data_IF_221601152197
#
_entry.id   IF_221601152197
#
_cell.length_a   1.000
_cell.length_b   1.000
_cell.length_c   1.000
_cell.angle_alpha   90.00
_cell.angle_beta   90.00
_cell.angle_gamma   90.00
#
_symmetry.space_group_name_H-M   'P 1'
#
loop_
_entity.id
_entity.type
_entity.pdbx_description
1 polymer ?
#
# COMPACT_ATOMS: atom_id res chain seq x y z
N UNK A 1 7.07 12.03 -35.74
CA UNK A 1 8.13 11.42 -35.17
C UNK A 1 8.95 12.27 -34.63
N UNK A 2 9.49 12.15 -33.60
CA UNK A 2 10.18 12.99 -32.88
C UNK A 2 11.85 12.85 -32.93
N UNK A 3 12.59 13.42 -33.37
CA UNK A 3 14.18 13.27 -33.73
C UNK A 3 14.76 12.74 -32.56
N UNK A 4 14.74 11.22 -32.51
CA UNK A 4 15.52 10.88 -31.14
C UNK A 4 14.31 10.14 -30.72
N UNK A 5 13.04 9.71 -30.62
CA UNK A 5 12.58 9.03 -29.96
C UNK A 5 12.77 7.71 -29.30
N UNK A 6 14.07 7.06 -30.32
CA UNK A 6 14.05 5.86 -29.25
C UNK A 6 15.10 6.20 -28.61
N UNK A 7 16.19 6.98 -28.47
CA UNK A 7 16.82 7.51 -27.01
C UNK A 7 16.16 7.72 -26.27
N UNK A 8 14.71 8.74 -25.92
CA UNK A 8 14.18 9.07 -24.99
C UNK A 8 13.50 8.24 -24.65
N UNK A 9 12.94 7.61 -25.22
CA UNK A 9 12.17 6.61 -25.01
C UNK A 9 12.81 5.01 -24.07
N UNK A 10 14.41 4.58 -24.93
CA UNK A 10 14.98 3.91 -24.24
C UNK A 10 15.52 4.22 -22.32
N UNK A 11 15.75 5.59 -22.60
CA UNK A 11 16.37 6.72 -21.33
C UNK A 11 14.76 6.50 -20.16
N UNK A 12 14.07 6.68 -20.94
CA UNK A 12 12.40 6.65 -19.90
C UNK A 12 12.11 5.51 -19.31
N UNK A 13 12.52 4.20 -20.04
CA UNK A 13 11.98 2.99 -19.61
C UNK A 13 13.43 2.69 -18.99
N UNK A 14 14.41 2.79 -18.71
CA UNK A 14 16.01 2.80 -17.91
C UNK A 14 15.21 3.54 -16.65
N UNK A 15 15.06 4.59 -16.78
CA UNK A 15 14.78 5.48 -15.40
C UNK A 15 14.03 4.61 -14.53
N UNK A 16 12.59 4.66 -15.76
CA UNK A 16 10.91 3.95 -14.69
C UNK A 16 11.96 2.80 -14.66
N UNK A 17 12.65 1.43 -14.70
CA UNK A 17 13.27 0.35 -14.23
C UNK A 17 13.86 1.00 -12.93
N UNK A 18 14.74 1.67 -13.06
CA UNK A 18 15.38 2.22 -11.76
C UNK A 18 14.79 2.55 -10.56
N UNK A 19 13.95 3.45 -10.60
CA UNK A 19 12.69 3.81 -10.27
C UNK A 19 11.82 2.49 -9.75
N UNK A 20 11.57 1.02 -10.13
CA UNK A 20 10.73 0.29 -9.73
C UNK A 20 11.34 -0.80 -9.04
N UNK A 21 12.62 -0.42 -9.35
CA UNK A 21 13.79 -1.29 -8.35
C UNK A 21 13.76 -0.63 -7.25
N UNK A 22 14.42 0.12 -6.85
CA UNK A 22 14.28 0.87 -5.94
C UNK A 22 13.03 0.92 -4.98
N UNK A 23 11.74 0.96 -5.71
CA UNK A 23 10.42 0.73 -4.22
C UNK A 23 10.25 -0.53 -4.28
N UNK A 24 10.79 -2.00 -5.14
CA UNK A 24 10.67 -3.59 -4.61
C UNK A 24 12.15 -3.37 -3.62
N UNK A 25 12.81 -2.77 -3.39
CA UNK A 25 13.94 -3.43 -2.44
C UNK A 25 13.16 -2.85 -1.27
N UNK A 26 12.93 -1.04 -1.34
CA UNK A 26 12.52 -1.06 0.09
C UNK A 26 11.28 -1.38 0.60
N UNK A 27 10.30 -2.19 -0.40
CA UNK A 27 9.26 -2.88 0.44
C UNK A 27 9.91 -4.12 0.90
N UNK A 28 10.66 -4.87 0.12
CA UNK A 28 11.39 -6.18 0.23
C UNK A 28 11.44 -6.06 1.69
N UNK A 29 12.36 -4.68 2.00
CA UNK A 29 13.36 -4.92 3.31
C UNK A 29 12.25 -4.64 4.21
N UNK A 30 11.25 -4.00 4.21
CA UNK A 30 10.13 -3.98 4.92
C UNK A 30 9.28 -5.17 5.18
N UNK A 31 9.30 -5.52 4.79
CA UNK A 31 8.76 -7.61 4.68
C UNK A 31 9.67 -8.17 5.52
N UNK A 32 10.96 -8.15 5.26
CA UNK A 32 12.05 -9.10 5.73
C UNK A 32 12.14 -8.71 7.31
N UNK A 33 11.67 -7.25 7.88
CA UNK A 33 12.03 -6.78 8.74
C UNK A 33 10.70 -7.49 9.44
N UNK A 34 9.32 -7.02 8.99
CA UNK A 34 8.67 -7.46 9.95
C UNK A 34 8.70 -9.36 10.06
N UNK A 35 8.96 -9.55 9.04
CA UNK A 35 9.09 -11.34 9.25
C UNK A 35 10.22 -11.69 10.64
N UNK A 36 11.26 -10.86 10.92
CA UNK A 36 12.36 -11.52 11.86
C UNK A 36 11.95 -10.83 13.18
N UNK A 37 11.03 -9.85 13.45
CA UNK A 37 10.63 -9.29 13.71
C UNK A 37 9.33 -9.82 14.98
N UNK A 38 8.30 -10.23 14.13
CA UNK A 38 6.90 -10.69 14.69
C UNK A 38 7.21 -12.62 14.73
N UNK A 39 8.17 -12.61 13.76
CA UNK A 39 7.84 -14.64 13.50
C UNK A 39 9.57 -14.80 13.92
N UNK A 40 10.65 -13.78 14.64
CA UNK A 40 11.58 -14.24 14.96
C UNK A 40 12.57 -14.56 14.26
N UNK A 41 12.50 -14.94 13.13
CA UNK A 41 13.66 -15.61 11.59
C UNK A 41 14.41 -14.83 11.76
N UNK A 42 15.72 -15.45 11.34
CA UNK A 42 17.08 -15.40 10.95
C UNK A 42 16.87 -14.55 9.69
N UNK A 43 17.80 -13.71 9.46
CA UNK A 43 17.93 -12.78 7.99
C UNK A 43 17.87 -13.59 7.08
N UNK A 44 18.74 -14.52 6.86
CA UNK A 44 18.46 -15.46 6.24
C UNK A 44 17.36 -16.62 5.73
N UNK A 45 17.06 -16.83 6.52
CA UNK A 45 15.45 -17.38 6.35
C UNK A 45 14.35 -16.36 6.11
N UNK A 46 14.05 -15.48 6.89
CA UNK A 46 13.87 -14.47 6.17
C UNK A 46 13.79 -13.96 4.25
N UNK A 47 14.46 -13.70 4.03
CA UNK A 47 15.39 -13.37 2.54
C UNK A 47 14.80 -14.97 1.91
N UNK A 48 15.30 -16.09 2.29
CA UNK A 48 14.70 -16.96 1.37
C UNK A 48 13.37 -17.38 1.13
N UNK A 49 12.83 -17.33 2.47
CA UNK A 49 10.97 -17.50 1.97
C UNK A 49 10.57 -16.86 1.30
N UNK A 50 10.73 -14.91 1.63
CA UNK A 50 9.84 -14.42 0.97
C UNK A 50 10.46 -14.26 -0.54
N UNK A 51 11.89 -14.46 -0.72
CA UNK A 51 12.52 -14.61 -1.98
C UNK A 51 11.61 -15.39 -2.86
N UNK A 52 11.41 -16.15 -2.29
CA UNK A 52 10.28 -17.38 -3.02
C UNK A 52 8.53 -17.55 -2.91
N UNK A 53 8.23 -16.94 -1.79
CA UNK A 53 6.60 -16.39 -1.77
C UNK A 53 6.49 -15.43 -2.44
N UNK A 54 7.07 -14.29 -2.82
CA UNK A 54 6.51 -12.80 -3.09
C UNK A 54 6.58 -13.09 -4.82
N UNK A 55 7.65 -13.75 -5.57
CA UNK A 55 7.17 -14.12 -7.18
C UNK A 55 6.34 -14.85 -7.45
N UNK A 56 5.86 -16.36 -6.06
CA UNK A 56 4.88 -17.06 -6.25
C UNK A 56 3.25 -16.47 -6.32
N UNK A 57 3.11 -15.09 -5.43
CA UNK A 57 2.18 -14.76 -5.17
C UNK A 57 1.81 -13.44 -6.43
N UNK A 58 2.97 -13.31 -6.87
CA UNK A 58 2.93 -12.87 -8.12
C UNK A 58 2.55 -12.85 -9.07
N UNK A 59 2.43 -14.62 -9.26
CA UNK A 59 2.31 -15.27 -10.56
C UNK A 59 0.59 -15.04 -11.23
N UNK A 60 -0.06 -15.04 -10.19
CA UNK A 60 -1.88 -14.79 -10.71
C UNK A 60 -1.67 -13.25 -11.64
N UNK A 61 -1.51 -12.24 -10.97
CA UNK A 61 -1.29 -11.29 -11.61
C UNK A 61 -0.43 -11.00 -13.07
N UNK A 62 0.33 -11.65 -13.06
CA UNK A 62 1.63 -12.00 -14.32
C UNK A 62 0.94 -12.79 -15.50
N UNK A 63 -0.08 -14.04 -14.84
CA UNK A 63 -0.19 -14.62 -15.71
C UNK A 63 -1.70 -13.82 -16.42
N UNK A 64 -2.58 -12.74 -15.43
CA UNK A 64 -3.94 -12.27 -15.49
C UNK A 64 -3.25 -11.49 -16.83
N UNK A 65 -2.28 -10.95 -17.53
CA UNK A 65 -1.96 -10.68 -18.88
C UNK A 65 -2.18 -11.32 -19.71
N UNK A 66 -1.72 -13.08 -19.36
CA UNK A 66 -1.66 -13.73 -20.75
C UNK A 66 -2.13 -15.19 -21.15
N UNK A 67 -2.10 -16.25 -20.05
CA UNK A 67 -2.95 -17.19 -19.68
C UNK A 67 -4.45 -17.40 -19.43
N UNK A 68 -4.78 -16.29 -17.96
CA UNK A 68 -5.22 -16.27 -17.64
C UNK A 68 -6.19 -14.52 -17.61
N UNK A 69 -6.17 -14.30 -18.81
CA UNK A 69 -6.84 -13.09 -19.41
C UNK A 69 -8.35 -13.15 -19.45
N UNK A 70 -8.52 -14.32 -19.81
CA UNK A 70 -9.78 -14.76 -20.13
C UNK A 70 -10.58 -14.82 -18.43
N UNK A 71 -10.21 -14.85 -17.52
CA UNK A 71 -10.87 -15.22 -16.53
C UNK A 71 -10.76 -13.33 -15.76
N UNK A 72 -12.20 -13.26 -16.23
CA UNK A 72 -13.01 -11.38 -15.63
C UNK A 72 -13.97 -11.68 -14.64
N UNK A 73 -13.68 -10.57 -13.35
CA UNK A 73 -14.52 -11.18 -12.36
C UNK A 73 -15.98 -10.08 -12.93
N UNK A 74 -17.02 -10.61 -12.39
CA UNK A 74 -17.98 -9.49 -12.80
C UNK A 74 -18.03 -8.37 -11.61
N UNK A 75 -18.32 -7.36 -12.76
CA UNK A 75 -18.24 -5.82 -12.11
C UNK A 75 -17.49 -5.72 -11.30
N UNK A 76 -15.84 -6.08 -11.34
CA UNK A 76 -14.72 -6.12 -11.16
C UNK A 76 -13.44 -5.80 -12.66
N UNK A 77 -13.35 -6.39 -12.88
CA UNK A 77 -12.32 -6.60 -14.33
C UNK A 77 -11.57 -7.89 -14.03
N UNK A 78 -10.26 -7.70 -14.63
CA UNK A 78 -9.10 -9.14 -14.38
C UNK A 78 -8.68 -9.21 -13.43
N UNK A 79 -7.71 -9.62 -13.62
CA UNK A 79 -7.25 -10.14 -11.91
C UNK A 79 -6.27 -9.16 -11.57
N UNK A 80 -6.14 -8.20 -12.31
CA UNK A 80 -5.12 -7.40 -11.49
C UNK A 80 -5.82 -6.25 -11.06
N UNK A 81 -6.66 -5.57 -11.85
CA UNK A 81 -8.16 -5.22 -11.27
C UNK A 81 -8.86 -5.41 -10.01
N UNK A 82 -8.90 -6.42 -9.98
CA UNK A 82 -9.23 -7.27 -8.80
C UNK A 82 -8.44 -7.26 -7.51
N UNK A 83 -7.08 -7.12 -7.73
CA UNK A 83 -5.72 -7.26 -7.04
C UNK A 83 -5.52 -5.71 -6.25
N UNK A 84 -5.11 -5.15 -7.65
CA UNK A 84 -5.51 -3.47 -7.20
C UNK A 84 -6.36 -2.74 -6.28
N UNK A 85 -8.28 -3.51 -6.69
CA UNK A 85 -9.02 -3.25 -5.90
C UNK A 85 -9.37 -3.68 -4.09
N UNK A 86 -9.06 -4.65 -4.34
CA UNK A 86 -8.79 -5.59 -3.06
C UNK A 86 -7.16 -4.43 -1.93
N UNK A 87 -6.51 -3.95 -2.38
CA UNK A 87 -5.31 -3.57 -1.82
C UNK A 87 -5.56 -2.33 -1.95
N UNK A 88 -5.66 -1.56 -2.78
CA UNK A 88 -5.56 -0.09 -3.05
C UNK A 88 -7.18 0.96 -2.12
N UNK A 89 -8.14 -0.03 -2.73
CA UNK A 89 -9.42 0.25 -2.28
C UNK A 89 -10.29 0.37 -1.06
N UNK A 90 -8.93 -1.13 -0.22
CA UNK A 90 -10.16 -2.04 0.70
C UNK A 90 -8.84 -1.83 1.81
N UNK A 91 -8.25 -2.65 1.28
CA UNK A 91 -6.63 -3.00 2.53
C UNK A 91 -5.79 -1.39 2.80
N UNK A 92 -5.93 -1.26 1.99
CA UNK A 92 -4.88 0.15 2.41
C UNK A 92 -5.54 0.91 3.38
N UNK A 93 -6.71 1.58 2.85
CA UNK A 93 -7.66 2.71 3.91
C UNK A 93 -8.05 1.78 4.65
N UNK A 94 -8.80 0.89 5.11
CA UNK A 94 -8.73 0.25 6.31
C UNK A 94 -7.40 0.15 7.18
N UNK A 95 -6.23 -0.60 6.54
CA UNK A 95 -5.42 -0.20 7.51
C UNK A 95 -4.93 0.98 7.79
N UNK A 96 -4.56 2.23 7.52
CA UNK A 96 -4.69 3.63 7.70
C UNK A 96 -5.59 4.42 9.13
N UNK A 97 -7.04 3.57 8.94
CA UNK A 97 -8.26 4.01 9.74
C UNK A 97 -8.10 3.18 10.76
N UNK A 98 -7.46 1.96 11.18
CA UNK A 98 -6.79 0.71 12.29
C UNK A 98 -6.13 1.89 12.68
N UNK A 99 -4.72 2.08 11.96
CA UNK A 99 -3.52 2.85 12.24
C UNK A 99 -3.80 4.19 13.18
N UNK A 100 -4.56 5.22 12.76
CA UNK A 100 -4.86 6.56 12.83
C UNK A 100 -5.83 6.11 14.03
N UNK A 101 -7.13 5.28 14.26
CA UNK A 101 -7.85 4.71 15.47
C UNK A 101 -6.82 4.48 16.88
N UNK A 102 -6.14 3.42 16.55
CA UNK A 102 -4.93 3.35 17.62
C UNK A 102 -4.43 4.71 18.20
N UNK A 103 -3.88 5.44 17.41
CA UNK A 103 -3.06 6.67 17.56
C UNK A 103 -3.83 7.57 18.15
N UNK A 104 -5.13 7.59 18.10
CA UNK A 104 -5.88 8.48 18.92
C UNK A 104 -6.67 8.06 20.23
N UNK A 105 -7.07 6.47 20.01
CA UNK A 105 -7.78 5.63 20.78
C UNK A 105 -7.03 5.65 22.24
N UNK A 106 -7.54 6.00 23.57
CA UNK A 106 -7.36 5.94 24.60
C UNK A 106 -6.68 4.47 24.96
N UNK A 107 -7.47 3.50 23.98
CA UNK A 107 -7.14 1.74 24.39
C UNK A 107 -5.79 1.59 23.78
N UNK A 108 -5.73 2.46 22.50
CA UNK A 108 -4.48 1.73 21.87
C UNK A 108 -3.35 3.22 22.53
N UNK A 109 -2.49 3.84 21.45
CA UNK A 109 -0.99 4.38 22.23
C UNK A 109 -1.73 5.71 22.80
N UNK A 110 -2.61 6.23 22.23
CA UNK A 110 -3.48 7.65 22.67
C UNK A 110 -2.56 8.53 22.19
N UNK A 111 -3.36 9.88 22.48
CA UNK A 111 -3.13 11.14 21.81
C UNK A 111 -1.75 11.91 22.54
N UNK A 112 -1.90 11.54 24.04
CA UNK A 112 -0.72 12.34 24.51
C UNK A 112 0.93 11.50 24.54
N UNK A 113 0.60 10.30 23.89
CA UNK A 113 2.24 9.37 24.22
C UNK A 113 2.37 10.04 22.60
N UNK A 114 1.55 9.42 21.34
CA UNK A 114 1.80 10.12 20.43
C UNK A 114 2.44 11.66 20.00
N UNK A 115 1.76 12.26 20.92
CA UNK A 115 2.04 13.87 20.90
C UNK A 115 3.71 13.73 21.29
N UNK A 116 4.01 13.03 22.25
CA UNK A 116 5.38 13.28 23.18
C UNK A 116 6.32 12.47 22.08
N UNK A 117 5.99 11.91 21.65
CA UNK A 117 6.73 11.19 20.61
C UNK A 117 6.88 11.83 19.32
N UNK A 118 5.93 12.17 18.87
CA UNK A 118 6.00 13.29 17.67
C UNK A 118 6.63 14.36 17.83
N UNK A 119 6.92 15.21 18.91
CA UNK A 119 7.18 16.26 19.29
C UNK A 119 8.88 16.16 19.82
N UNK A 120 9.14 14.68 19.90
CA UNK A 120 10.66 14.21 20.33
C UNK A 120 11.24 14.56 19.60
N UNK A 121 12.58 15.49 20.13
CA UNK A 121 13.61 16.23 18.93
C UNK A 121 13.43 17.58 18.58
N UNK A 122 14.50 18.41 17.38
CA UNK A 122 14.27 19.72 16.82
C UNK A 122 13.83 19.76 15.62
N UNK A 123 12.77 20.38 15.72
CA UNK A 123 12.22 20.69 14.34
C UNK A 123 10.42 21.22 14.60
N UNK A 124 10.14 21.52 13.29
CA UNK A 124 8.53 21.82 13.56
C UNK A 124 7.43 20.72 14.82
N UNK A 125 7.07 20.79 15.65
CA UNK A 125 6.00 20.12 16.60
C UNK A 125 4.76 20.11 16.17
N UNK A 126 4.05 18.60 16.15
CA UNK A 126 3.24 18.76 15.72
C UNK A 126 2.46 19.28 16.66
N UNK A 127 1.18 19.92 16.17
CA UNK A 127 0.24 20.95 16.89
C UNK A 127 -0.96 20.16 17.66
N UNK A 128 -1.02 20.43 18.50
CA UNK A 128 -2.22 19.43 20.09
C UNK A 128 -3.82 19.66 19.58
N UNK A 129 -4.06 20.92 18.62
CA UNK A 129 -4.84 21.21 18.19
C UNK A 129 -5.20 20.10 17.03
N UNK A 130 -5.14 19.50 16.62
CA UNK A 130 -5.43 18.81 15.03
C UNK A 130 -6.05 17.68 15.94
N UNK A 131 -6.66 17.46 17.04
CA UNK A 131 -6.47 15.69 17.47
C UNK A 131 -8.36 15.68 17.39
N UNK A 132 -8.78 16.45 16.77
CA UNK A 132 -10.47 16.59 16.64
C UNK A 132 -10.24 16.02 14.91
N UNK A 133 -9.23 16.30 14.50
CA UNK A 133 -9.24 16.36 12.69
C UNK A 133 -8.65 14.60 12.89
N UNK A 134 -7.72 14.43 13.17
CA UNK A 134 -7.54 13.28 13.48
C UNK A 134 -8.10 12.10 13.83
N UNK A 135 -9.05 12.51 14.88
CA UNK A 135 -10.15 11.48 15.61
C UNK A 135 -11.54 11.66 14.46
N UNK A 136 -11.80 12.14 14.40
CA UNK A 136 -13.18 12.53 12.83
C UNK A 136 -12.71 13.08 11.38
N UNK A 137 -12.12 13.68 11.50
CA UNK A 137 -11.97 14.27 10.51
C UNK A 137 -10.62 12.95 9.08
N UNK A 138 -9.96 12.72 9.65
CA UNK A 138 -9.31 11.60 8.91
C UNK A 138 -10.18 10.28 8.93
N UNK A 139 -11.08 9.71 9.55
CA UNK A 139 -11.48 8.74 9.66
C UNK A 139 -12.75 9.02 8.66
N UNK A 140 -13.64 10.04 8.63
CA UNK A 140 -14.44 10.93 7.66
C UNK A 140 -14.21 10.54 6.25
N UNK A 141 -12.78 10.88 6.35
CA UNK A 141 -12.15 11.25 4.47
C UNK A 141 -11.90 9.43 4.36
N UNK A 142 -11.23 8.99 5.09
CA UNK A 142 -11.00 7.63 4.76
C UNK A 142 -12.16 6.82 3.86
N UNK A 143 -13.42 6.74 4.96
CA UNK A 143 -14.55 5.91 4.94
C UNK A 143 -15.22 6.38 3.53
N UNK A 144 -15.43 8.37 3.27
CA UNK A 144 -15.64 8.28 1.94
C UNK A 144 -15.03 7.52 0.57
N UNK A 145 -13.62 7.56 1.10
CA UNK A 145 -12.63 6.85 0.06
C UNK A 145 -13.00 5.43 -0.13
N UNK A 146 -13.02 4.45 0.91
CA UNK A 146 -13.49 3.31 0.88
C UNK A 146 -15.59 3.46 -0.03
N UNK A 147 -16.04 3.85 0.39
CA UNK A 147 -17.61 4.36 -0.35
C UNK A 147 -17.11 5.01 -2.13
N UNK A 148 -16.38 5.62 -2.08
CA UNK A 148 -15.86 5.99 -3.38
C UNK A 148 -15.38 4.72 -4.16
N UNK A 149 -14.74 3.90 -4.11
CA UNK A 149 -13.96 2.75 -4.32
C UNK A 149 -15.08 1.75 -5.09
N UNK A 150 -15.98 1.39 -4.11
CA UNK A 150 -16.91 0.37 -4.51
C UNK A 150 -18.56 0.66 -5.06
N UNK A 151 -18.56 2.30 -4.97
CA UNK A 151 -19.67 3.17 -5.95
C UNK A 151 -19.21 2.41 -7.39
N UNK A 152 -17.90 1.89 -8.84
CA UNK A 152 -18.46 1.81 -9.44
C UNK A 152 -18.76 -0.30 -9.71
N UNK A 153 -18.54 -0.73 -8.91
CA UNK A 153 -18.79 -2.00 -8.98
C UNK A 153 -19.99 -2.31 -8.64
N UNK A 154 -20.90 -1.53 -7.26
CA UNK A 154 -21.74 -1.70 -7.15
C UNK A 154 -23.11 -1.09 -8.37
N UNK A 155 -22.21 0.20 -8.95
CA UNK A 155 -23.39 0.46 -10.44
C UNK A 155 -23.24 -0.61 -11.49
N UNK A 156 -22.44 -1.38 -11.45
CA UNK A 156 -22.05 -2.48 -12.72
C UNK A 156 -23.23 -3.67 -12.42
N UNK A 157 -23.13 -3.74 -10.86
CA UNK A 157 -24.28 -5.02 -10.69
C UNK A 157 -26.10 -4.50 -10.97
N UNK A 158 -26.32 -3.14 -11.17
CA UNK A 158 -27.25 -2.73 -10.84
C UNK A 158 -27.72 -2.48 -12.63
#
# INVERSE_FOLDING_TARGET
QMWGGQVWGTLFFVFMSFAALSTVIAVFEGILRFSMDQWGWSRRRAVTVNLIAIPLLSLPCALGFNVLSDVVMPGVGDIQTVEDFLVSSNIMPLGSLVFVMFCVSRRGWGWKRFLAEANEGEGLKFPAWLLPWMRFGVPVLVVIILIMGWVPIVSSWL
#
